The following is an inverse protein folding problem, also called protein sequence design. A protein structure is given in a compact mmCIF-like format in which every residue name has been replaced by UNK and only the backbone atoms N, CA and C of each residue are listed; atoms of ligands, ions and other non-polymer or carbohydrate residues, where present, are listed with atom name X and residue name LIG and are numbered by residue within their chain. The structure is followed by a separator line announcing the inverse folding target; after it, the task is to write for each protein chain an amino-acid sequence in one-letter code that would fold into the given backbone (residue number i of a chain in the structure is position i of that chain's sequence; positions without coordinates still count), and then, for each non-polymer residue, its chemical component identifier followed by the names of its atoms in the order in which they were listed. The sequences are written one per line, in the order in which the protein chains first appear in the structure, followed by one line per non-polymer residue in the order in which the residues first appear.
data_IF_806637501288
#
_entry.id   IF_806637501288
#
_cell.length_a   1.000
_cell.length_b   1.000
_cell.length_c   1.000
_cell.angle_alpha   90.00
_cell.angle_beta   90.00
_cell.angle_gamma   90.00
#
_symmetry.space_group_name_H-M   'P 1'
#
loop_
_entity.id
_entity.type
_entity.pdbx_description
1 polymer ?
#
# COMPACT_ATOMS: atom_id res chain seq x y z
N UNK A 1 28.18 -39.81 -51.83
CA UNK A 1 26.60 -39.18 -51.96
C UNK A 1 25.83 -39.41 -50.59
N UNK A 2 26.28 -38.97 -49.26
CA UNK A 2 25.49 -39.24 -48.22
C UNK A 2 25.64 -38.29 -47.30
N UNK A 3 26.59 -37.43 -47.31
CA UNK A 3 26.35 -35.73 -46.90
C UNK A 3 25.30 -35.32 -47.03
N UNK A 4 24.69 -34.80 -48.32
CA UNK A 4 23.87 -33.78 -48.59
C UNK A 4 22.74 -34.13 -48.20
N UNK A 5 22.71 -35.35 -47.31
CA UNK A 5 20.95 -35.48 -46.99
C UNK A 5 21.22 -34.87 -45.51
N UNK A 6 22.11 -35.32 -45.10
CA UNK A 6 22.37 -34.33 -43.69
C UNK A 6 22.24 -32.82 -43.39
N UNK A 7 22.50 -32.27 -44.84
CA UNK A 7 22.70 -30.59 -44.30
C UNK A 7 21.10 -30.27 -44.47
N UNK A 8 20.17 -31.32 -45.77
CA UNK A 8 18.64 -30.74 -46.00
C UNK A 8 17.89 -30.59 -44.29
N UNK A 9 18.11 -32.03 -43.54
CA UNK A 9 17.66 -32.90 -42.77
C UNK A 9 17.93 -32.10 -41.64
N UNK A 10 18.94 -30.98 -41.19
CA UNK A 10 19.33 -29.56 -40.85
C UNK A 10 19.03 -28.48 -40.95
N UNK A 11 18.77 -28.21 -42.27
CA UNK A 11 17.95 -26.87 -42.63
C UNK A 11 15.74 -27.68 -42.75
N UNK A 12 15.64 -28.47 -42.68
CA UNK A 12 14.23 -28.44 -42.41
C UNK A 12 14.20 -28.74 -41.22
N UNK A 13 14.74 -29.20 -40.07
CA UNK A 13 14.72 -28.67 -38.87
C UNK A 13 14.96 -27.52 -38.32
N UNK A 14 15.39 -26.69 -38.98
CA UNK A 14 15.69 -24.95 -38.20
C UNK A 14 14.05 -24.25 -38.98
N UNK A 15 13.77 -24.85 -39.87
CA UNK A 15 12.29 -24.19 -40.56
C UNK A 15 11.74 -24.14 -39.54
N UNK A 16 11.68 -25.90 -38.80
CA UNK A 16 10.41 -26.13 -37.90
C UNK A 16 10.70 -25.03 -36.55
N UNK A 17 11.63 -25.19 -36.38
CA UNK A 17 12.06 -24.41 -35.06
C UNK A 17 11.96 -22.22 -35.31
N UNK A 18 12.15 -21.92 -36.42
CA UNK A 18 11.49 -20.70 -36.92
C UNK A 18 10.24 -20.80 -37.23
N UNK A 19 8.79 -21.57 -37.66
CA UNK A 19 7.63 -21.40 -37.49
C UNK A 19 6.95 -21.45 -36.16
N UNK A 20 7.77 -21.95 -34.95
CA UNK A 20 7.41 -21.63 -34.02
C UNK A 20 7.01 -20.04 -33.84
N UNK A 21 6.77 -19.39 -34.27
CA UNK A 21 6.20 -18.10 -34.01
C UNK A 21 4.93 -18.38 -33.41
N UNK A 22 4.91 -18.42 -31.96
CA UNK A 22 4.05 -18.04 -31.26
C UNK A 22 3.02 -16.89 -32.10
N UNK A 23 1.80 -17.07 -31.89
CA UNK A 23 0.80 -16.10 -32.21
C UNK A 23 -0.04 -15.83 -31.42
N UNK A 24 0.22 -14.95 -30.85
CA UNK A 24 0.07 -14.37 -29.06
C UNK A 24 -1.06 -13.64 -29.23
N UNK A 25 -2.65 -14.10 -29.39
CA UNK A 25 -3.46 -13.26 -29.32
C UNK A 25 -3.62 -12.13 -27.88
N UNK A 26 -3.89 -11.11 -28.96
CA UNK A 26 -4.17 -9.99 -28.08
C UNK A 26 -4.64 -9.66 -26.59
N UNK A 27 -3.46 -9.75 -25.85
CA UNK A 27 -4.29 -9.21 -24.66
C UNK A 27 -5.51 -8.59 -24.31
N UNK A 28 -6.45 -8.73 -24.30
CA UNK A 28 -7.81 -8.21 -23.66
C UNK A 28 -7.30 -7.48 -22.18
N UNK A 29 -6.68 -6.70 -22.10
CA UNK A 29 -6.57 -6.59 -20.86
C UNK A 29 -8.47 -6.57 -19.67
N UNK A 30 -7.84 -7.37 -18.93
CA UNK A 30 -9.05 -8.26 -17.74
C UNK A 30 -9.57 -6.71 -17.12
N UNK A 31 -10.83 -6.84 -17.41
CA UNK A 31 -11.03 -5.45 -16.00
C UNK A 31 -10.85 -5.92 -14.86
N UNK A 32 -9.66 -4.66 -14.42
CA UNK A 32 -9.80 -4.79 -12.93
C UNK A 32 -10.36 -4.35 -12.12
N UNK A 33 -11.65 -5.57 -11.89
CA UNK A 33 -12.51 -5.47 -10.73
C UNK A 33 -12.05 -5.03 -9.17
N UNK A 34 -11.68 -3.63 -9.28
CA UNK A 34 -10.90 -3.63 -7.50
C UNK A 34 -12.06 -3.94 -6.61
N UNK A 35 -11.30 -4.14 -5.57
CA UNK A 35 -12.49 -4.45 -4.29
C UNK A 35 -13.17 -3.56 -3.86
N UNK A 36 -12.46 -1.75 -4.42
CA UNK A 36 -13.31 -1.22 -3.92
C UNK A 36 -13.56 -0.13 -4.57
N UNK A 37 -14.40 0.71 -4.92
CA UNK A 37 -14.70 2.30 -5.35
C UNK A 37 -14.71 3.55 -4.95
N UNK A 38 -14.63 4.56 -5.77
CA UNK A 38 -15.09 5.86 -4.73
C UNK A 38 -15.64 6.83 -5.80
N UNK A 39 -16.64 7.23 -4.82
CA UNK A 39 -16.79 7.11 -3.76
C UNK A 39 -17.42 5.76 -3.17
N UNK A 40 -17.08 5.71 -1.78
CA UNK A 40 -17.36 4.78 -0.92
C UNK A 40 -18.87 5.10 -0.47
N UNK A 41 -19.79 6.05 -0.57
CA UNK A 41 -20.52 6.69 0.42
C UNK A 41 -21.13 7.75 -0.76
N UNK A 42 -21.99 8.31 0.43
CA UNK A 42 -22.92 9.68 -0.01
C UNK A 42 -22.19 10.53 0.74
N UNK A 43 -21.56 10.74 1.80
CA UNK A 43 -21.03 11.71 2.54
C UNK A 43 -20.77 12.97 1.67
N UNK A 44 -20.44 14.44 2.39
CA UNK A 44 -20.18 15.81 2.59
C UNK A 44 -18.60 15.21 2.60
N UNK A 45 -17.82 14.78 2.80
CA UNK A 45 -16.31 13.85 2.45
C UNK A 45 -15.88 13.05 0.99
N UNK A 46 -17.15 12.44 1.20
CA UNK A 46 -16.95 11.68 -0.40
C UNK A 46 -16.46 12.43 -1.68
N UNK A 47 -17.43 13.77 -1.55
CA UNK A 47 -16.52 14.43 -2.84
C UNK A 47 -15.50 15.33 -2.76
N UNK A 48 -14.88 15.58 -1.36
CA UNK A 48 -13.55 16.12 -1.36
C UNK A 48 -12.76 14.70 -1.47
N UNK A 49 -12.97 13.31 -1.34
CA UNK A 49 -12.42 12.27 -2.02
C UNK A 49 -12.04 11.66 -3.44
N UNK A 50 -13.49 12.16 -3.92
CA UNK A 50 -13.50 12.34 -5.33
C UNK A 50 -12.46 13.11 -5.76
N UNK A 51 -12.31 14.38 -5.28
CA UNK A 51 -11.66 15.57 -5.92
C UNK A 51 -10.32 15.04 -5.49
N UNK A 52 -9.70 14.63 -4.58
CA UNK A 52 -8.24 13.85 -4.45
C UNK A 52 -8.17 12.75 -5.45
N UNK A 53 -9.06 12.05 -5.61
CA UNK A 53 -8.73 10.88 -6.42
C UNK A 53 -8.44 11.72 -8.11
N UNK A 54 -9.19 12.22 -8.76
CA UNK A 54 -9.28 12.63 -9.80
C UNK A 54 -8.23 14.25 -10.27
N UNK A 55 -7.42 14.79 -8.93
CA UNK A 55 -6.62 15.41 -9.30
C UNK A 55 -4.90 14.38 -8.98
N UNK A 56 -4.83 13.57 -7.87
CA UNK A 56 -4.02 12.87 -7.84
C UNK A 56 -4.00 11.53 -7.98
N UNK A 57 -5.10 10.97 -8.76
CA UNK A 57 -4.74 9.11 -8.42
C UNK A 57 -4.83 8.79 -7.27
N UNK A 58 -4.94 8.80 -6.25
CA UNK A 58 -4.70 8.21 -5.30
C UNK A 58 -6.26 8.08 -4.71
N UNK A 59 -6.79 6.80 -4.16
CA UNK A 59 -7.89 6.50 -3.81
C UNK A 59 -7.86 6.60 -2.07
N UNK A 60 -8.37 7.18 -1.30
CA UNK A 60 -8.51 7.58 0.05
C UNK A 60 -10.00 6.19 -0.04
N UNK A 61 -9.49 5.59 1.03
CA UNK A 61 -10.52 4.03 1.60
C UNK A 61 -10.93 4.27 2.82
N UNK A 62 -11.70 4.41 3.28
CA UNK A 62 -12.10 4.08 4.93
C UNK A 62 -13.18 2.62 5.12
N UNK A 63 -13.66 2.22 3.78
CA UNK A 63 -13.80 0.94 3.47
C UNK A 63 -13.22 0.17 3.01
N UNK A 64 -12.44 -1.15 3.41
CA UNK A 64 -11.48 -2.06 2.64
C UNK A 64 -11.25 -3.19 3.21
N UNK A 65 -10.85 -4.29 3.11
CA UNK A 65 -10.73 -5.36 3.42
C UNK A 65 -9.19 -5.93 3.64
N UNK A 66 -8.69 -6.53 4.46
CA UNK A 66 -8.06 -6.98 4.94
C UNK A 66 -6.63 -7.54 3.86
N UNK A 67 -7.25 -7.73 2.48
CA UNK A 67 -6.69 -8.04 1.43
C UNK A 67 -6.55 -6.81 0.60
N UNK A 68 -6.66 -5.85 0.73
CA UNK A 68 -6.65 -4.17 0.21
C UNK A 68 -5.56 -3.75 0.79
N UNK A 69 -5.12 -3.91 2.44
CA UNK A 69 -4.49 -4.08 3.26
C UNK A 69 -3.39 -4.26 3.20
N UNK A 70 -3.48 -6.23 3.26
CA UNK A 70 -1.76 -6.40 3.26
C UNK A 70 -1.24 -7.38 2.15
N UNK A 71 -2.20 -7.26 0.72
CA UNK A 71 -1.78 -7.39 -0.42
C UNK A 71 0.12 -7.03 -0.20
N UNK A 72 0.78 -7.94 -1.08
CA UNK A 72 2.09 -8.01 -1.61
C UNK A 72 1.74 -9.01 -2.88
N UNK A 73 3.17 -8.39 -3.42
CA UNK A 73 3.02 -9.73 -5.18
C UNK A 73 3.87 -10.85 -4.46
N UNK A 74 4.67 -10.72 -3.58
CA UNK A 74 5.13 -12.28 -3.08
C UNK A 74 3.79 -12.99 -2.46
N UNK A 75 2.66 -12.53 -1.97
CA UNK A 75 1.16 -12.88 -1.12
C UNK A 75 0.65 -12.01 -0.67
N UNK A 76 -0.08 -12.19 0.03
CA UNK A 76 -0.86 -11.45 1.17
C UNK A 76 -0.86 -11.70 2.46
N UNK A 77 -0.63 -11.41 3.28
CA UNK A 77 -0.49 -11.62 4.56
C UNK A 77 -1.72 -11.56 5.56
N UNK A 78 -2.34 -13.03 5.60
CA UNK A 78 -3.10 -13.31 6.60
C UNK A 78 -3.04 -12.45 7.96
N UNK A 79 -3.60 -11.75 8.05
CA UNK A 79 -3.56 -10.81 9.44
C UNK A 79 -2.16 -11.41 10.24
N UNK A 80 -2.08 -10.34 10.98
CA UNK A 80 -0.50 -10.14 11.94
C UNK A 80 -0.24 -11.31 12.45
N UNK A 81 -0.70 -11.91 13.21
CA UNK A 81 -1.11 -13.05 13.96
C UNK A 81 -1.01 -14.17 13.44
N UNK A 82 -0.71 -14.75 12.15
CA UNK A 82 -0.48 -15.95 11.52
C UNK A 82 0.09 -16.85 12.16
N UNK A 83 -0.09 -18.23 11.58
CA UNK A 83 0.35 -19.24 12.20
C UNK A 83 2.03 -18.53 12.32
N UNK A 84 2.80 -19.04 13.48
CA UNK A 84 4.21 -19.33 13.46
C UNK A 84 5.00 -17.87 13.89
N UNK A 85 4.45 -16.99 14.80
CA UNK A 85 4.35 -16.14 15.38
C UNK A 85 5.39 -14.83 14.14
N UNK A 86 4.95 -14.60 13.32
CA UNK A 86 5.61 -12.75 12.51
C UNK A 86 4.68 -11.89 13.09
N UNK A 87 5.59 -11.36 13.45
CA UNK A 87 5.98 -9.80 13.64
C UNK A 87 4.94 -8.99 12.51
N UNK A 88 3.86 -7.97 12.88
CA UNK A 88 3.39 -7.22 11.64
C UNK A 88 2.28 -6.15 12.20
N UNK A 89 1.35 -5.55 11.58
CA UNK A 89 0.23 -4.93 11.55
C UNK A 89 -1.12 -5.07 12.04
N UNK A 90 -1.69 -4.69 12.79
CA UNK A 90 -3.15 -5.18 13.08
C UNK A 90 -3.79 -3.19 12.50
N UNK A 91 -4.48 -3.24 11.72
CA UNK A 91 -5.04 -1.78 11.17
C UNK A 91 -7.13 -2.11 11.49
N UNK A 92 -7.59 -1.14 11.80
CA UNK A 92 -8.56 -0.56 12.36
C UNK A 92 -9.20 -0.02 11.28
N UNK A 93 -10.21 -0.25 10.44
CA UNK A 93 -10.88 1.17 9.55
C UNK A 93 -11.42 2.07 10.38
N UNK A 94 -11.41 3.52 9.83
CA UNK A 94 -11.93 4.46 10.41
C UNK A 94 -13.47 4.38 10.84
N UNK A 95 -13.85 5.02 11.67
CA UNK A 95 -15.15 5.47 12.31
C UNK A 95 -15.63 6.59 11.39
N UNK A 96 -16.73 6.09 10.29
CA UNK A 96 -16.95 7.54 9.32
C UNK A 96 -17.75 8.61 9.86
N UNK A 97 -17.83 8.63 11.22
CA UNK A 97 -17.85 9.93 12.11
C UNK A 97 -16.85 10.50 11.89
N UNK A 98 -15.68 10.09 11.69
CA UNK A 98 -14.32 11.15 11.83
C UNK A 98 -13.89 11.15 10.50
N UNK A 99 -14.03 10.15 9.55
CA UNK A 99 -13.69 10.28 7.96
C UNK A 99 -12.90 11.99 7.61
N UNK A 100 -14.57 12.81 8.17
CA UNK A 100 -13.95 14.49 6.98
C UNK A 100 -13.21 15.00 7.89
N UNK A 101 -12.82 14.85 9.43
CA UNK A 101 -12.14 15.52 10.11
C UNK A 101 -10.65 14.77 9.74
N UNK A 102 -10.63 14.06 9.70
CA UNK A 102 -9.11 13.01 8.72
C UNK A 102 -8.88 13.12 7.56
N UNK A 103 -9.66 13.57 6.91
CA UNK A 103 -9.09 13.81 5.29
C UNK A 103 -9.17 15.50 5.17
N UNK A 104 -9.36 16.36 6.14
CA UNK A 104 -9.16 17.52 6.67
C UNK A 104 -7.58 17.93 6.61
N UNK A 105 -7.29 16.65 7.91
CA UNK A 105 -6.24 16.96 8.84
C UNK A 105 -4.68 16.37 7.21
N UNK A 106 -5.53 15.05 7.07
CA UNK A 106 -4.37 14.80 5.55
C UNK A 106 -3.85 16.11 4.96
N UNK A 107 -5.39 16.55 4.06
CA UNK A 107 -4.88 17.38 3.67
C UNK A 107 -4.17 18.51 3.70
N UNK A 108 -4.37 19.07 4.67
CA UNK A 108 -3.87 20.23 5.43
C UNK A 108 -2.34 20.23 5.82
N UNK A 109 -2.37 18.71 6.97
CA UNK A 109 -1.04 18.38 7.26
C UNK A 109 0.03 17.94 6.65
N UNK A 110 -0.77 17.03 5.52
CA UNK A 110 0.26 16.23 4.90
C UNK A 110 0.18 17.12 3.18
N UNK A 111 -0.72 16.70 2.34
CA UNK A 111 -0.59 17.60 1.17
C UNK A 111 -0.16 19.06 0.81
N UNK A 112 -0.56 19.58 2.23
CA UNK A 112 0.02 21.11 2.01
C UNK A 112 1.55 21.22 2.13
N UNK A 113 2.19 19.80 2.32
CA UNK A 113 3.45 20.09 2.62
C UNK A 113 4.35 20.22 1.06
N UNK A 114 3.56 19.42 0.22
CA UNK A 114 4.25 19.04 -1.36
C UNK A 114 3.71 20.03 -2.55
N UNK A 115 4.22 20.19 -3.69
CA UNK A 115 3.27 20.27 -4.70
C UNK A 115 2.47 19.48 -5.09
N UNK A 116 1.49 20.09 -6.11
CA UNK A 116 0.96 19.11 -7.10
C UNK A 116 1.66 17.90 -7.47
N UNK A 117 2.81 18.58 -8.54
CA UNK A 117 3.65 17.52 -9.09
C UNK A 117 4.11 16.34 -8.49
N UNK A 118 4.92 16.50 -7.19
CA UNK A 118 5.06 15.68 -6.68
C UNK A 118 4.15 14.86 -6.06
N UNK A 119 2.91 15.11 -5.70
CA UNK A 119 1.97 14.72 -4.68
C UNK A 119 0.96 13.44 -6.23
N UNK A 120 1.46 13.96 -7.49
CA UNK A 120 0.71 13.14 -8.58
C UNK A 120 1.83 12.19 -8.87
N UNK A 121 2.86 12.46 -8.34
CA UNK A 121 4.37 11.37 -8.88
C UNK A 121 4.28 10.23 -7.97
N UNK A 122 4.34 10.53 -7.04
CA UNK A 122 4.55 10.00 -5.59
C UNK A 122 3.43 9.51 -4.27
N UNK A 123 2.40 9.70 -4.21
CA UNK A 123 1.26 9.26 -4.07
C UNK A 123 1.17 7.76 -4.15
N UNK A 124 0.97 7.01 -2.89
CA UNK A 124 0.65 5.68 -3.45
C UNK A 124 -0.79 5.68 -4.17
N UNK A 125 -1.36 4.18 -4.60
CA UNK A 125 -2.77 3.90 -5.03
C UNK A 125 -3.44 3.89 -4.36
N UNK A 126 -3.07 4.24 -3.01
CA UNK A 126 -4.15 3.84 -1.91
C UNK A 126 -3.50 4.46 -0.57
N UNK A 127 -3.93 5.02 0.12
CA UNK A 127 -4.25 5.79 1.21
C UNK A 127 -5.50 5.08 2.18
N UNK A 128 -5.13 4.46 3.15
CA UNK A 128 -5.87 3.84 4.05
C UNK A 128 -6.34 4.38 5.19
N UNK A 129 -7.50 5.21 5.52
CA UNK A 129 -7.79 5.75 6.22
C UNK A 129 -8.67 5.03 7.88
N UNK A 130 -7.83 4.81 8.92
CA UNK A 130 -7.40 3.85 10.11
C UNK A 130 -7.49 4.59 11.21
N UNK A 131 -8.68 3.60 11.73
CA UNK A 131 -9.04 4.20 13.61
C UNK A 131 -7.65 4.63 14.06
N UNK A 132 -6.79 2.50 14.33
CA UNK A 132 -5.67 2.68 14.66
C UNK A 132 -4.92 1.54 14.23
N UNK A 133 -3.70 2.08 14.65
CA UNK A 133 -2.68 0.64 13.82
C UNK A 133 -1.42 0.76 15.11
N UNK A 134 -1.86 -0.88 14.76
CA UNK A 134 -1.34 -1.63 16.79
C UNK A 134 0.44 -2.43 15.49
N UNK A 135 1.71 -1.92 15.82
CA UNK A 135 2.74 -2.74 15.61
C UNK A 135 2.68 -3.64 16.64
N UNK A 136 2.11 -5.06 16.29
CA UNK A 136 2.47 -6.49 17.24
C UNK A 136 3.85 -7.17 16.58
N UNK A 137 4.26 -7.33 17.75
CA UNK A 137 5.35 -8.15 17.57
C UNK A 137 5.75 -9.49 19.02
N UNK A 138 6.25 -10.33 18.68
CA UNK A 138 6.41 -11.66 19.56
C UNK A 138 7.47 -11.48 20.71
N UNK A 139 7.15 -11.47 21.77
CA UNK A 139 7.61 -11.46 22.79
C UNK A 139 7.88 -12.85 23.50
N UNK A 140 9.02 -13.09 24.66
CA UNK A 140 9.24 -14.13 25.25
C UNK A 140 8.95 -13.57 26.74
N UNK A 141 7.73 -14.05 27.38
CA UNK A 141 7.62 -13.54 29.02
C UNK A 141 8.01 -15.02 30.27
N UNK A 142 9.22 -14.03 30.26
CA UNK A 142 9.52 -14.81 31.27
C UNK A 142 9.09 -14.81 32.67
N UNK A 143 8.00 -14.26 33.22
CA UNK A 143 7.78 -14.02 34.32
C UNK A 143 6.86 -15.17 35.15
N UNK A 144 6.56 -16.10 34.10
CA UNK A 144 6.36 -17.72 34.79
C UNK A 144 6.81 -19.03 34.26
N UNK A 145 6.70 -20.05 34.92
CA UNK A 145 7.26 -21.03 34.40
C UNK A 145 6.53 -21.86 34.07
N UNK A 146 6.05 -22.64 32.59
CA UNK A 146 7.27 -22.77 31.41
C UNK A 146 6.80 -21.31 30.92
N UNK A 147 7.87 -21.03 30.57
CA UNK A 147 8.58 -19.79 29.36
C UNK A 147 6.79 -19.63 28.36
N UNK A 148 6.42 -18.32 27.82
CA UNK A 148 5.16 -18.77 27.07
C UNK A 148 6.31 -17.23 25.85
N UNK A 149 5.64 -17.71 24.63
CA UNK A 149 5.64 -16.70 23.89
C UNK A 149 4.21 -15.52 23.91
N UNK A 150 4.13 -14.20 23.83
CA UNK A 150 2.89 -12.76 23.91
C UNK A 150 3.28 -12.13 23.21
N UNK A 151 2.29 -11.74 22.43
CA UNK A 151 2.19 -10.44 21.24
C UNK A 151 1.83 -8.92 22.76
N UNK A 152 3.05 -8.49 21.74
CA UNK A 152 2.55 -6.68 22.59
C UNK A 152 2.52 -6.29 21.05
N UNK A 153 1.62 -5.23 21.41
CA UNK A 153 1.33 -4.47 20.24
C UNK A 153 1.81 -3.03 20.77
N UNK A 154 2.27 -2.11 20.13
CA UNK A 154 2.36 -0.67 19.88
C UNK A 154 1.57 0.27 19.13
N UNK A 155 1.06 1.30 19.30
CA UNK A 155 0.11 1.97 18.21
C UNK A 155 1.20 2.92 17.77
N UNK A 156 0.84 2.62 16.56
CA UNK A 156 1.66 3.85 15.41
C UNK A 156 0.56 4.79 14.54
N UNK A 157 1.23 6.29 14.31
CA UNK A 157 0.68 6.76 13.66
C UNK A 157 0.08 6.51 11.98
N UNK A 158 1.16 5.40 11.58
CA UNK A 158 1.15 5.35 9.84
C UNK A 158 1.98 4.03 9.83
N UNK A 159 1.94 3.57 8.99
CA UNK A 159 2.03 2.47 8.57
C UNK A 159 2.22 2.29 6.30
N UNK A 160 3.19 1.92 5.76
CA UNK A 160 2.87 1.65 4.43
C UNK A 160 3.38 -0.04 4.34
N UNK A 161 2.96 -0.12 3.37
CA UNK A 161 3.04 -1.64 2.37
C UNK A 161 3.19 -1.41 1.02
N UNK A 162 3.14 -2.12 -0.12
CA UNK A 162 3.26 -2.81 -1.49
C UNK A 162 2.62 -1.66 -2.19
N UNK A 163 1.68 -1.09 -1.94
CA UNK A 163 0.86 -0.51 -2.45
C UNK A 163 0.26 0.84 -1.52
N UNK A 164 0.07 0.64 -0.64
CA UNK A 164 -0.97 1.51 0.21
C UNK A 164 -0.11 2.30 1.25
N UNK A 165 -0.78 2.91 1.85
CA UNK A 165 -0.01 4.08 3.37
C UNK A 165 -1.61 3.98 4.14
N UNK A 166 -1.28 3.27 5.59
CA UNK A 166 -2.33 3.78 6.31
C UNK A 166 -1.94 4.90 7.22
N UNK A 167 -2.73 5.48 7.67
CA UNK A 167 -3.28 6.81 8.57
C UNK A 167 -4.30 6.47 9.69
N UNK A 168 -3.71 6.39 10.60
CA UNK A 168 -4.44 6.89 11.79
C UNK A 168 -4.90 7.83 12.10
N UNK A 169 -5.61 8.10 13.02
CA UNK A 169 -6.63 9.39 13.64
C UNK A 169 -8.02 9.47 12.64
N UNK A 170 -8.60 8.02 12.24
CA UNK A 170 -10.18 8.01 12.38
C UNK A 170 -10.95 7.87 13.00
N UNK A 171 -10.64 8.33 14.16
CA UNK A 171 -11.06 7.96 16.01
C UNK A 171 -11.46 8.97 16.52
N UNK A 172 -12.21 9.14 17.42
CA UNK A 172 -12.13 10.49 18.65
C UNK A 172 -10.93 11.17 18.91
N UNK A 173 -9.68 10.64 18.83
CA UNK A 173 -8.35 11.36 19.01
C UNK A 173 -7.75 11.76 18.19
N UNK A 174 -9.01 12.42 16.77
CA UNK A 174 -8.07 13.37 16.22
C UNK A 174 -7.49 14.88 15.74
N UNK A 175 -6.44 14.82 15.90
CA UNK A 175 -5.75 16.03 16.65
C UNK A 175 -6.69 17.38 15.88
N UNK A 176 -7.04 17.98 16.70
CA UNK A 176 -7.47 19.15 16.47
C UNK A 176 -6.50 20.43 15.39
N UNK A 177 -5.36 20.11 15.45
CA UNK A 177 -4.54 21.37 15.25
C UNK A 177 -2.96 20.14 14.09
N UNK A 178 -3.21 20.63 13.37
CA UNK A 178 -1.68 20.31 12.33
C UNK A 178 -0.59 20.65 12.96
N UNK A 179 -0.51 21.00 14.32
CA UNK A 179 0.99 20.93 14.81
C UNK A 179 1.25 19.98 15.44
N UNK A 180 -0.49 18.78 15.84
CA UNK A 180 -0.23 17.88 16.71
C UNK A 180 0.09 16.53 15.23
N UNK A 181 0.37 16.74 14.59
CA UNK A 181 0.94 15.88 13.53
C UNK A 181 1.99 15.58 13.86
N UNK A 182 2.45 14.49 13.98
CA UNK A 182 3.46 13.43 14.24
C UNK A 182 4.30 13.47 12.41
N UNK A 183 5.07 14.81 11.88
CA UNK A 183 5.35 14.14 10.51
C UNK A 183 5.67 13.06 10.24
N UNK A 184 4.55 12.54 9.36
CA UNK A 184 5.13 11.28 8.75
C UNK A 184 6.67 10.96 7.70
N UNK A 185 7.35 10.97 8.20
CA UNK A 185 8.73 10.47 7.69
C UNK A 185 8.48 8.85 6.99
N UNK A 186 8.12 9.15 5.96
CA UNK A 186 8.31 8.08 4.82
C UNK A 186 9.83 8.15 4.55
N UNK A 187 10.47 7.27 4.97
CA UNK A 187 12.05 6.58 4.75
C UNK A 187 11.70 6.34 3.38
N UNK A 188 12.82 6.85 2.82
CA UNK A 188 12.98 6.91 1.18
C UNK A 188 13.53 5.90 1.02
N UNK A 189 13.35 4.59 1.57
CA UNK A 189 14.13 3.33 1.38
C UNK A 189 12.83 3.28 0.25
N UNK A 190 11.82 3.35 0.45
CA UNK A 190 10.52 2.64 -0.09
C UNK A 190 10.38 2.93 -1.48
N UNK A 191 10.96 3.89 -2.08
CA UNK A 191 10.45 4.55 -3.71
C UNK A 191 12.04 4.53 -4.34
N UNK A 192 11.97 3.79 -5.34
CA UNK A 192 13.36 3.70 -6.44
C UNK A 192 14.14 5.38 -6.40
N UNK A 193 14.69 5.98 -5.81
CA UNK A 193 14.61 7.39 -5.51
C UNK A 193 15.59 7.99 -6.36
N UNK A 194 15.74 8.44 -7.42
CA UNK A 194 16.83 9.20 -7.78
C UNK A 194 16.87 10.51 -7.31
N UNK A 195 16.53 11.07 -6.32
CA UNK A 195 16.20 12.09 -5.60
C UNK A 195 17.54 12.58 -4.30
N UNK A 196 18.10 13.30 -4.54
CA UNK A 196 19.38 13.68 -3.08
C UNK A 196 18.66 13.66 -2.26
N UNK A 197 18.32 13.10 -1.11
CA UNK A 197 18.42 13.52 0.27
C UNK A 197 18.87 14.96 0.45
N UNK A 198 17.57 16.21 0.72
CA UNK A 198 18.11 17.32 1.31
C UNK A 198 16.85 18.08 1.34
N UNK A 199 15.87 17.52 2.23
CA UNK A 199 15.04 18.50 3.12
C UNK A 199 15.08 17.95 4.50
N UNK A 200 15.57 17.42 5.42
CA UNK A 200 15.61 17.45 7.09
C UNK A 200 14.85 19.14 7.16
N UNK A 201 13.87 19.50 7.54
CA UNK A 201 13.66 20.74 8.26
C UNK A 201 12.87 20.15 9.57
N UNK A 202 14.04 20.13 10.43
CA UNK A 202 13.13 19.77 11.86
C UNK A 202 13.16 21.40 12.30
N UNK A 203 11.70 21.03 12.83
CA UNK A 203 11.22 22.26 13.63
C UNK A 203 10.96 22.37 15.13
N UNK A 204 11.79 23.17 15.77
CA UNK A 204 11.37 22.70 17.33
C UNK A 204 10.46 22.31 18.13
#
# INVERSE_FOLDING_TARGET
MKWNNYIYIGLLLQLVFAASCYDEKDLVPSEVVSSYSVPQGTHDYDDVIVDIYNQYGSCLLYKYTDKDTYWTPSGWMDGVLGEGGKSGYIVTPADETYVGEQVGLIRDAWFSLYSDEFLKEFLPIKIMLCADIDSVYMVWDFSSYPFKQIYQGKEVKAWYNYDNICVSYGSEAVPRSSRQFPVLFFPCSVFPCRIPVAAFLVFP
#
